data_IF_798746931377
#
_entry.id   IF_798746931377
#
_cell.length_a   1.000
_cell.length_b   1.000
_cell.length_c   1.000
_cell.angle_alpha   90.00
_cell.angle_beta   90.00
_cell.angle_gamma   90.00
#
_symmetry.space_group_name_H-M   'P 1'
#
loop_
_entity.id
_entity.type
_entity.pdbx_description
1 polymer ?
#
# COMPACT_ATOMS: atom_id res chain seq x y z
N UNK A 1 -7.61 14.47 9.86
CA UNK A 1 -6.42 15.24 10.03
C UNK A 1 -7.41 16.43 9.79
N UNK A 2 -7.28 17.73 10.51
CA UNK A 2 -7.94 19.06 9.83
C UNK A 2 -7.47 20.13 9.51
N UNK A 3 -8.33 20.45 8.15
CA UNK A 3 -7.78 21.15 7.10
C UNK A 3 -8.49 22.84 7.09
N UNK A 4 -7.96 23.62 7.89
CA UNK A 4 -8.39 25.27 7.87
C UNK A 4 -7.93 26.04 6.40
N UNK A 5 -8.55 26.61 5.50
CA UNK A 5 -8.94 26.90 4.44
C UNK A 5 -8.93 28.54 4.75
N UNK A 6 -8.30 29.40 3.81
CA UNK A 6 -8.57 30.71 3.28
C UNK A 6 -8.54 30.96 2.05
N UNK A 7 -9.00 31.99 1.50
CA UNK A 7 -9.28 31.99 0.15
C UNK A 7 -8.14 31.86 -0.82
N UNK A 8 -7.89 31.19 -1.65
CA UNK A 8 -6.35 31.04 -2.51
C UNK A 8 -5.83 29.93 -2.10
N UNK A 9 -5.86 29.51 -0.43
CA UNK A 9 -5.30 28.27 -0.28
C UNK A 9 -5.81 27.47 -1.16
N UNK A 10 -4.86 26.56 -1.35
CA UNK A 10 -4.22 25.30 -2.21
C UNK A 10 -4.25 24.31 -2.15
N UNK A 11 -4.10 23.09 -2.35
CA UNK A 11 -3.16 21.63 -2.62
C UNK A 11 -2.95 21.25 -4.02
N UNK A 12 -1.41 21.12 -4.22
CA UNK A 12 -0.93 20.94 -5.53
C UNK A 12 -1.38 19.32 -5.79
N UNK A 13 -1.29 19.20 -7.28
CA UNK A 13 -1.66 18.07 -7.51
C UNK A 13 -0.61 16.72 -6.98
N UNK A 14 -1.66 15.52 -6.95
CA UNK A 14 -0.88 14.31 -5.69
C UNK A 14 -1.48 13.03 -5.79
N UNK A 15 -1.40 12.35 -5.99
CA UNK A 15 -1.98 11.07 -5.06
C UNK A 15 -1.33 10.76 -3.62
N UNK A 16 -2.50 9.93 -2.56
CA UNK A 16 -1.98 9.90 -1.45
C UNK A 16 -1.05 8.73 -1.78
N UNK A 17 -0.31 8.57 -0.50
CA UNK A 17 1.03 7.24 0.19
C UNK A 17 0.14 6.51 -0.12
N UNK A 18 0.91 5.71 -0.86
CA UNK A 18 0.42 3.98 -0.79
C UNK A 18 -0.55 3.94 -1.82
N UNK A 19 -0.95 5.12 -2.61
CA UNK A 19 -2.30 5.11 -3.37
C UNK A 19 -3.55 4.60 -2.43
N UNK A 20 -3.76 5.21 -1.53
CA UNK A 20 -4.79 5.41 -0.91
C UNK A 20 -6.36 5.69 -0.78
N UNK A 21 -7.10 5.15 -0.66
CA UNK A 21 -8.78 6.16 -0.76
C UNK A 21 -8.00 7.11 0.22
N UNK A 22 -8.81 8.76 -0.22
CA UNK A 22 -9.27 9.30 0.55
C UNK A 22 -10.54 9.70 0.77
N UNK A 23 -11.27 10.28 1.88
CA UNK A 23 -12.31 10.83 2.13
C UNK A 23 -12.02 12.23 3.08
N UNK A 24 -12.38 13.17 2.61
CA UNK A 24 -12.82 14.61 2.88
C UNK A 24 -14.47 14.78 3.40
N UNK A 25 -14.57 15.70 4.24
CA UNK A 25 -15.63 15.78 4.72
C UNK A 25 -15.83 17.89 4.97
N UNK A 26 -16.46 18.47 4.40
CA UNK A 26 -16.47 19.78 4.25
C UNK A 26 -17.41 19.57 5.43
N UNK A 27 -17.05 20.97 6.78
CA UNK A 27 -17.41 21.04 8.20
C UNK A 27 -18.37 22.43 7.86
N UNK A 28 -17.09 23.38 7.31
CA UNK A 28 -18.26 24.79 7.29
C UNK A 28 -17.57 25.71 6.18
N UNK A 29 -18.00 26.88 6.08
CA UNK A 29 -17.72 28.46 5.44
C UNK A 29 -17.52 28.22 4.00
N UNK A 30 -16.70 28.34 2.76
CA UNK A 30 -16.49 28.74 1.90
C UNK A 30 -16.30 27.56 0.96
N UNK A 31 -16.48 27.91 -0.12
CA UNK A 31 -16.67 26.25 -0.94
C UNK A 31 -15.20 25.66 -1.47
N UNK A 32 -14.86 24.91 -1.59
CA UNK A 32 -13.72 24.26 -2.42
C UNK A 32 -13.69 23.49 -3.40
N UNK A 33 -12.55 23.81 -4.41
CA UNK A 33 -12.98 23.34 -5.77
C UNK A 33 -11.78 22.61 -5.95
N UNK A 34 -12.14 21.47 -6.38
CA UNK A 34 -11.35 20.03 -7.02
C UNK A 34 -11.21 19.53 -8.18
N UNK A 35 -10.33 19.32 -8.60
CA UNK A 35 -9.78 18.61 -10.17
C UNK A 35 -9.46 17.40 -9.91
N UNK A 36 -9.92 16.19 -10.33
CA UNK A 36 -9.45 15.08 -10.41
C UNK A 36 -9.50 14.46 -11.73
N UNK A 37 -8.42 13.29 -11.71
CA UNK A 37 -7.73 12.39 -13.07
C UNK A 37 -8.19 10.98 -12.45
N UNK A 38 -8.83 10.13 -13.42
CA UNK A 38 -8.89 8.58 -13.00
C UNK A 38 -7.44 8.06 -12.70
N UNK A 39 -7.47 6.91 -12.28
CA UNK A 39 -6.44 6.24 -11.75
C UNK A 39 -5.65 5.66 -13.18
N UNK A 40 -6.32 5.30 -13.87
CA UNK A 40 -6.13 4.26 -15.41
C UNK A 40 -5.35 5.53 -15.98
N UNK A 41 -5.53 6.85 -15.97
CA UNK A 41 -4.97 7.55 -16.80
C UNK A 41 -3.82 8.23 -16.10
N UNK A 42 -3.10 8.57 -14.59
CA UNK A 42 -1.84 8.67 -14.00
C UNK A 42 -0.60 8.41 -14.56
N UNK A 43 -0.48 7.01 -15.48
CA UNK A 43 1.01 7.45 -16.17
C UNK A 43 0.80 8.13 -17.23
N UNK A 44 -0.48 8.25 -18.01
CA UNK A 44 -0.26 9.50 -19.07
C UNK A 44 -0.04 10.98 -18.35
N UNK A 45 -0.94 11.53 -17.23
CA UNK A 45 -0.58 12.54 -16.10
C UNK A 45 1.07 12.78 -15.87
N UNK A 46 1.53 11.88 -15.49
CA UNK A 46 3.14 12.17 -15.08
C UNK A 46 4.07 11.79 -15.96
N UNK A 47 3.55 11.38 -17.30
CA UNK A 47 4.03 11.75 -18.62
C UNK A 47 4.31 13.15 -18.99
N UNK A 48 2.69 13.85 -19.06
CA UNK A 48 2.15 15.15 -19.90
C UNK A 48 3.27 16.16 -18.59
N UNK A 49 3.49 15.87 -17.30
CA UNK A 49 4.00 16.47 -16.60
C UNK A 49 5.42 16.65 -16.69
N UNK A 50 6.03 15.53 -17.21
CA UNK A 50 7.07 15.22 -17.36
C UNK A 50 7.83 16.23 -18.79
N UNK A 51 6.69 16.11 -19.53
CA UNK A 51 6.94 16.50 -20.58
C UNK A 51 6.82 18.22 -20.98
N UNK A 52 6.09 18.69 -20.24
CA UNK A 52 5.39 20.32 -20.07
C UNK A 52 5.30 20.93 -18.96
N UNK A 53 5.47 19.93 -17.79
CA UNK A 53 6.05 21.29 -16.92
C UNK A 53 6.77 21.27 -16.24
N UNK A 54 7.82 19.73 -15.85
CA UNK A 54 8.88 19.84 -14.96
C UNK A 54 10.28 20.47 -16.96
N UNK A 55 10.97 21.26 -16.16
CA UNK A 55 11.96 21.70 -16.95
C UNK A 55 13.32 20.29 -16.12
N UNK A 56 14.17 20.18 -17.10
CA UNK A 56 15.52 19.14 -16.85
C UNK A 56 16.01 19.42 -15.76
N UNK A 57 16.43 20.55 -15.25
CA UNK A 57 16.91 20.81 -13.55
C UNK A 57 15.84 20.77 -12.98
N UNK A 58 14.42 20.41 -12.94
CA UNK A 58 13.96 20.04 -11.59
C UNK A 58 13.84 18.55 -11.41
N UNK A 59 13.73 17.60 -12.81
CA UNK A 59 14.20 16.58 -12.65
C UNK A 59 15.76 15.77 -12.17
N UNK A 60 15.50 15.26 -10.89
CA UNK A 60 16.64 14.68 -10.13
C UNK A 60 17.23 13.28 -10.97
N UNK A 61 16.16 12.90 -12.06
CA UNK A 61 16.63 11.34 -12.60
C UNK A 61 16.18 11.74 -14.09
N UNK A 62 16.58 11.01 -14.85
CA UNK A 62 16.04 10.48 -16.05
C UNK A 62 15.95 9.05 -16.19
N UNK A 63 14.04 9.38 -16.19
CA UNK A 63 13.28 8.19 -16.51
C UNK A 63 11.67 8.09 -16.26
N UNK A 64 11.27 7.23 -16.30
CA UNK A 64 9.78 7.23 -16.40
C UNK A 64 9.25 7.77 -15.03
N UNK A 65 9.57 7.59 -14.48
CA UNK A 65 8.96 7.78 -12.54
C UNK A 65 9.97 9.01 -11.98
N UNK A 66 10.59 10.03 -12.82
CA UNK A 66 11.50 11.10 -12.32
C UNK A 66 10.34 12.06 -11.96
N UNK A 67 9.29 11.92 -13.13
CA UNK A 67 7.79 13.02 -12.71
C UNK A 67 7.05 12.97 -11.14
N UNK A 68 6.98 11.77 -11.22
CA UNK A 68 6.30 10.89 -9.57
C UNK A 68 7.53 11.25 -8.56
N UNK A 69 8.60 11.21 -8.63
CA UNK A 69 9.32 11.28 -7.09
C UNK A 69 8.94 12.88 -6.80
N UNK A 70 9.32 13.72 -7.73
CA UNK A 70 9.24 15.36 -8.15
C UNK A 70 7.44 15.23 -7.56
N UNK A 71 6.82 14.57 -8.01
CA UNK A 71 4.92 15.05 -7.50
C UNK A 71 4.98 14.38 -6.19
N UNK A 72 5.67 13.93 -5.75
CA UNK A 72 5.50 13.18 -4.38
C UNK A 72 5.63 14.65 -3.32
N UNK A 73 6.43 15.25 -3.02
CA UNK A 73 6.40 16.30 -2.54
C UNK A 73 5.36 17.36 -2.51
N UNK A 74 4.17 17.05 -3.27
CA UNK A 74 2.85 17.45 -2.93
C UNK A 74 3.05 19.07 -3.48
N UNK A 75 4.04 19.68 -4.43
CA UNK A 75 4.21 21.14 -4.32
C UNK A 75 3.85 21.78 -5.69
N UNK A 76 4.21 20.93 -6.70
CA UNK A 76 3.37 21.56 -8.09
C UNK A 76 2.39 21.92 -8.30
N UNK A 77 1.86 22.85 -8.65
CA UNK A 77 0.44 23.28 -8.98
C UNK A 77 0.53 24.14 -10.28
N UNK A 78 -0.12 23.33 -10.88
CA UNK A 78 -0.44 24.09 -12.38
C UNK A 78 -1.71 24.05 -13.19
N UNK A 79 -2.35 24.91 -13.87
CA UNK A 79 -3.66 24.79 -14.73
C UNK A 79 -4.23 23.39 -15.14
N UNK A 80 -5.49 22.88 -15.30
CA UNK A 80 -6.29 21.92 -15.66
C UNK A 80 -5.74 21.79 -17.41
N UNK A 81 -5.40 22.92 -18.09
CA UNK A 81 -5.61 23.01 -19.57
C UNK A 81 -4.63 22.28 -19.93
N UNK A 82 -3.17 22.30 -19.72
CA UNK A 82 -2.25 21.74 -19.96
C UNK A 82 -2.33 20.00 -20.05
N UNK A 83 -3.28 19.53 -18.83
CA UNK A 83 -3.30 17.96 -19.17
C UNK A 83 -4.93 17.99 -20.61
N UNK A 84 -5.47 18.98 -20.26
CA UNK A 84 -6.54 18.85 -21.85
C UNK A 84 -6.06 19.01 -22.80
N UNK A 85 -5.21 19.76 -22.99
CA UNK A 85 -4.30 19.94 -24.74
C UNK A 85 -4.03 18.56 -24.70
N UNK A 86 -3.19 17.94 -23.91
CA UNK A 86 -2.69 16.52 -23.82
C UNK A 86 -3.57 15.95 -23.65
N UNK A 87 -4.86 15.29 -24.52
CA UNK A 87 -5.90 14.69 -24.29
C UNK A 87 -5.69 13.79 -22.52
N UNK A 88 -5.66 14.20 -21.08
CA UNK A 88 -5.83 13.47 -20.19
C UNK A 88 -6.78 13.83 -19.91
N UNK A 89 -8.09 13.18 -19.12
CA UNK A 89 -9.39 13.66 -18.92
C UNK A 89 -8.77 14.21 -17.30
N UNK A 90 -9.82 15.46 -16.78
CA UNK A 90 -10.36 16.02 -15.74
C UNK A 90 -11.16 16.01 -15.84
N UNK A 91 -11.32 16.09 -14.05
CA UNK A 91 -13.32 16.36 -13.76
C UNK A 91 -12.86 17.18 -12.33
N UNK A 92 -13.89 18.03 -12.44
CA UNK A 92 -14.44 19.26 -11.53
C UNK A 92 -15.14 19.07 -10.66
N UNK A 93 -14.57 19.26 -9.13
CA UNK A 93 -16.05 19.21 -8.22
C UNK A 93 -16.50 20.18 -7.79
N UNK A 94 -16.82 20.57 -6.79
CA UNK A 94 -16.95 22.01 -6.01
C UNK A 94 -17.89 21.65 -5.02
N UNK A 95 -16.96 21.42 -3.66
CA UNK A 95 -17.16 20.79 -2.86
C UNK A 95 -17.98 22.74 -1.78
N UNK A 96 -19.52 21.62 -1.14
CA UNK A 96 -19.87 22.62 -0.09
C UNK A 96 -20.24 21.85 1.06
N UNK A 97 -20.53 23.23 1.91
CA UNK A 97 -20.62 22.34 3.84
C UNK A 97 -21.67 21.65 3.71
N UNK A 98 -20.89 20.12 4.55
CA UNK A 98 -21.92 18.86 4.18
C UNK A 98 -21.78 17.83 3.38
N UNK A 99 -20.90 18.17 2.42
CA UNK A 99 -20.93 17.03 1.51
C UNK A 99 -19.36 16.32 1.63
N UNK A 100 -19.28 15.41 1.20
CA UNK A 100 -17.83 14.87 1.13
C UNK A 100 -17.60 14.38 -0.22
N UNK A 101 -15.69 14.50 -0.50
CA UNK A 101 -15.19 13.69 -1.56
C UNK A 101 -14.78 12.42 -1.42
N UNK A 102 -14.43 11.88 -1.77
CA UNK A 102 -13.77 10.62 -2.10
C UNK A 102 -12.85 10.81 -3.42
N UNK A 103 -11.64 10.51 -2.76
CA UNK A 103 -10.39 10.47 -4.36
C UNK A 103 -10.34 8.84 -4.26
N UNK A 104 -10.03 8.27 -5.30
CA UNK A 104 -9.95 6.62 -5.67
C UNK A 104 -8.51 7.07 -5.59
N UNK A 105 -8.06 5.31 -5.55
CA UNK A 105 -6.81 4.78 -5.43
C UNK A 105 -5.79 4.99 -6.67
N UNK A 106 -4.63 5.85 -6.48
CA UNK A 106 -4.07 6.24 -8.00
C UNK A 106 -4.38 7.72 -8.87
N UNK A 107 -5.47 7.82 -8.33
CA UNK A 107 -6.33 9.13 -8.66
C UNK A 107 -6.08 10.94 -8.19
N UNK A 108 -4.74 11.29 -9.31
CA UNK A 108 -4.77 12.43 -9.35
C UNK A 108 -5.44 13.80 -8.74
N UNK A 109 -4.82 14.62 -7.82
CA UNK A 109 -6.04 15.44 -7.22
C UNK A 109 -5.25 16.69 -6.78
N UNK A 110 -5.60 17.98 -7.00
CA UNK A 110 -5.40 19.51 -7.27
C UNK A 110 -7.00 20.23 -6.59
N UNK A 111 -6.64 21.25 -5.85
CA UNK A 111 -7.74 21.93 -5.89
C UNK A 111 -7.52 22.99 -4.75
N UNK A 112 -8.40 24.19 -4.48
CA UNK A 112 -8.23 25.46 -3.92
C UNK A 112 -9.51 25.31 -3.06
N UNK A 113 -9.18 26.83 -2.34
CA UNK A 113 -10.29 27.38 -1.10
C UNK A 113 -11.03 28.20 -1.69
N UNK A 114 -12.16 28.65 -1.87
CA UNK A 114 -12.75 29.91 -1.90
C UNK A 114 -13.21 31.19 -1.24
N UNK A 115 -12.12 31.14 0.35
CA UNK A 115 -12.50 31.93 1.34
C UNK A 115 -12.23 30.93 2.68
N UNK A 116 -12.45 31.30 3.83
CA UNK A 116 -11.97 30.56 5.05
C UNK A 116 -13.38 29.28 4.93
N UNK A 117 -12.79 28.15 5.48
CA UNK A 117 -13.32 26.84 5.60
C UNK A 117 -12.84 25.98 6.32
N UNK A 118 -13.59 25.25 6.87
CA UNK A 118 -12.89 23.93 7.15
C UNK A 118 -13.51 22.78 6.80
N UNK A 119 -12.17 21.50 6.40
CA UNK A 119 -12.60 20.59 6.23
C UNK A 119 -12.11 19.16 6.99
N UNK A 120 -11.93 17.78 7.15
CA UNK A 120 -11.44 17.06 7.52
C UNK A 120 -11.27 16.39 6.38
N UNK A 121 -10.11 15.12 6.94
CA UNK A 121 -10.12 14.02 5.52
C UNK A 121 -9.40 12.84 6.37
N UNK A 122 -9.10 11.80 5.88
CA UNK A 122 -8.38 10.48 6.52
C UNK A 122 -8.33 9.49 4.78
N UNK A 123 -7.56 9.13 5.13
CA UNK A 123 -6.95 7.80 3.77
C UNK A 123 -7.63 6.98 4.61
N UNK A 124 -8.00 6.01 3.86
CA UNK A 124 -8.10 4.28 4.15
C UNK A 124 -8.34 3.22 2.53
N UNK A 125 -7.97 2.19 2.97
CA UNK A 125 -7.94 0.97 1.88
C UNK A 125 -8.80 -0.23 2.37
N UNK A 126 -9.50 -0.50 1.16
CA UNK A 126 -10.26 -1.94 1.29
C UNK A 126 -10.01 -3.12 0.29
N UNK A 127 -10.44 -4.11 0.19
CA UNK A 127 -9.93 -5.06 -0.38
C UNK A 127 -9.36 -5.01 -2.35
N UNK A 128 -10.06 -4.01 -2.77
CA UNK A 128 -10.06 -3.83 -4.05
C UNK A 128 -8.86 -3.15 -4.16
N UNK A 129 -8.22 -2.19 -3.40
CA UNK A 129 -6.72 -1.55 -2.68
C UNK A 129 -5.07 -2.63 -3.43
N UNK A 130 -5.74 -3.72 -2.46
CA UNK A 130 -4.21 -4.65 -2.74
C UNK A 130 -3.49 -4.62 -3.90
N UNK A 131 -3.71 -4.59 -5.03
CA UNK A 131 -3.83 -4.79 -6.25
C UNK A 131 -2.58 -3.59 -6.51
N UNK A 132 -3.37 -2.08 -6.21
CA UNK A 132 -2.73 -0.59 -6.83
C UNK A 132 -1.58 -0.60 -5.37
N UNK A 133 -1.86 -1.05 -4.29
CA UNK A 133 -0.87 -1.08 -3.03
C UNK A 133 0.00 -1.78 -3.34
N UNK A 134 0.76 -2.98 -4.35
CA UNK A 134 1.51 -3.67 -4.57
C UNK A 134 2.30 -2.71 -6.29
N UNK A 135 1.39 -2.08 -6.45
CA UNK A 135 2.03 -0.75 -7.23
C UNK A 135 3.08 -0.20 -6.78
N UNK A 136 1.96 0.75 -5.89
CA UNK A 136 2.88 1.83 -5.37
C UNK A 136 3.88 1.02 -4.04
N UNK A 137 4.01 0.42 -3.73
CA UNK A 137 5.28 -0.65 -3.10
C UNK A 137 6.49 -1.01 -3.97
N UNK A 138 6.26 -1.57 -5.24
CA UNK A 138 6.69 -1.08 -6.48
C UNK A 138 7.66 0.30 -6.84
N UNK A 139 7.09 0.86 -6.83
CA UNK A 139 7.84 2.50 -7.02
C UNK A 139 7.88 2.61 -6.11
N UNK A 140 7.84 2.53 -4.53
CA UNK A 140 8.39 2.97 -3.46
C UNK A 140 9.99 2.47 -3.38
N UNK A 141 10.08 1.21 -3.53
CA UNK A 141 11.44 0.42 -3.80
C UNK A 141 12.42 1.33 -5.16
N UNK A 142 11.80 0.98 -5.98
CA UNK A 142 12.27 1.88 -7.17
C UNK A 142 12.75 3.11 -7.06
N UNK A 143 12.01 3.56 -6.45
CA UNK A 143 13.03 5.17 -5.84
C UNK A 143 13.58 4.60 -4.56
N UNK A 144 13.88 3.81 -3.70
CA UNK A 144 14.38 3.81 -2.46
C UNK A 144 14.03 4.66 -1.48
N UNK A 145 12.99 4.51 -1.13
CA UNK A 145 11.68 5.09 -0.64
C UNK A 145 11.06 3.91 0.77
N UNK A 146 10.76 4.40 1.70
CA UNK A 146 10.42 3.63 2.88
C UNK A 146 8.66 3.71 2.59
N UNK A 147 7.93 2.27 2.78
CA UNK A 147 6.47 2.41 2.16
C UNK A 147 6.24 2.86 3.44
N UNK A 148 5.23 3.66 3.38
CA UNK A 148 4.23 4.08 4.70
C UNK A 148 3.33 2.78 5.23
N UNK A 149 2.79 1.82 4.34
CA UNK A 149 2.40 0.93 4.91
C UNK A 149 3.40 -0.84 4.56
N UNK A 150 2.94 -1.66 5.42
CA UNK A 150 3.58 -2.61 5.53
C UNK A 150 2.96 -3.49 4.67
N UNK A 151 2.62 -3.63 3.12
CA UNK A 151 1.68 -4.61 2.18
C UNK A 151 1.71 -5.80 2.32
N UNK A 152 2.85 -6.28 2.63
CA UNK A 152 3.20 -7.70 2.61
C UNK A 152 2.60 -8.16 3.44
N UNK A 153 2.70 -7.84 4.97
CA UNK A 153 2.15 -8.44 6.12
C UNK A 153 0.73 -7.94 6.23
N UNK A 154 0.00 -6.68 5.65
CA UNK A 154 -1.61 -6.72 5.50
C UNK A 154 -2.36 -7.32 4.52
N UNK A 155 -1.32 -7.77 3.86
CA UNK A 155 -2.00 -9.03 2.87
C UNK A 155 -2.17 -10.45 3.14
N UNK A 156 -1.06 -10.53 3.75
CA UNK A 156 -1.19 -11.80 4.88
C UNK A 156 -2.09 -12.27 5.35
N UNK A 157 -1.92 -11.26 6.64
CA UNK A 157 -3.24 -11.09 7.54
C UNK A 157 -4.21 -11.25 7.01
N UNK A 158 -4.94 -9.97 6.12
CA UNK A 158 -6.45 -10.03 5.97
C UNK A 158 -6.22 -11.41 4.88
N UNK A 159 -5.80 -12.01 4.18
CA UNK A 159 -5.92 -13.17 3.56
C UNK A 159 -5.88 -14.38 4.58
N UNK A 160 -5.37 -14.56 5.45
CA UNK A 160 -6.04 -15.39 6.47
C UNK A 160 -6.48 -14.96 7.37
N UNK A 161 -7.62 -14.18 7.87
CA UNK A 161 -8.73 -14.15 8.11
C UNK A 161 -9.63 -14.11 7.32
N UNK A 162 -9.81 -14.41 6.03
CA UNK A 162 -10.55 -15.19 5.14
C UNK A 162 -10.62 -16.03 4.64
N UNK A 163 -9.13 -17.06 5.04
CA UNK A 163 -9.09 -18.61 4.96
C UNK A 163 -9.58 -19.34 6.42
N UNK A 164 -9.61 -18.60 7.33
CA UNK A 164 -10.35 -18.63 8.67
C UNK A 164 -11.78 -18.76 8.51
N UNK A 165 -12.09 -18.00 7.92
CA UNK A 165 -13.57 -18.04 8.00
C UNK A 165 -14.03 -18.93 6.72
N UNK A 166 -13.32 -18.94 5.92
CA UNK A 166 -13.83 -20.28 4.95
C UNK A 166 -13.71 -21.76 5.51
N UNK A 167 -12.80 -21.57 6.70
CA UNK A 167 -12.42 -23.26 7.43
C UNK A 167 -13.37 -23.21 8.30
N UNK A 168 -13.85 -22.50 9.24
CA UNK A 168 -14.35 -22.01 10.66
C UNK A 168 -16.03 -21.46 10.07
N UNK A 169 -16.77 -21.33 9.16
CA UNK A 169 -17.64 -20.36 8.94
C UNK A 169 -18.65 -20.04 10.54
N UNK A 170 -18.34 -19.67 11.20
CA UNK A 170 -18.98 -19.15 12.41
C UNK A 170 -20.06 -17.66 12.36
N UNK A 171 -19.88 -17.50 11.28
CA UNK A 171 -21.09 -16.20 10.92
C UNK A 171 -21.04 -16.08 9.45
N UNK A 172 -22.09 -16.38 8.85
CA UNK A 172 -22.50 -16.09 7.39
C UNK A 172 -22.31 -15.22 6.64
N UNK A 173 -22.75 -13.76 7.54
CA UNK A 173 -22.80 -12.44 6.86
C UNK A 173 -21.32 -11.43 6.77
N UNK A 174 -20.76 -12.13 6.85
CA UNK A 174 -19.17 -11.64 7.07
C UNK A 174 -18.93 -11.73 5.51
N UNK A 175 -19.07 -12.77 4.90
CA UNK A 175 -18.79 -13.55 3.99
C UNK A 175 -19.48 -13.30 2.78
N UNK A 176 -20.73 -12.32 2.99
CA UNK A 176 -21.79 -12.22 1.69
C UNK A 176 -22.00 -10.77 1.33
N UNK A 177 -21.19 -9.85 2.15
CA UNK A 177 -21.21 -8.44 1.97
C UNK A 177 -20.04 -7.69 1.02
N UNK A 178 -18.63 -8.23 0.81
CA UNK A 178 -18.26 -7.79 -0.38
C UNK A 178 -17.27 -8.96 -1.45
N UNK A 179 -17.82 -9.39 -2.10
CA UNK A 179 -17.06 -10.56 -2.52
C UNK A 179 -16.10 -10.03 -3.50
N UNK A 180 -16.36 -8.96 -4.72
CA UNK A 180 -15.33 -8.43 -5.17
C UNK A 180 -13.97 -7.81 -4.37
N UNK A 181 -14.05 -6.87 -3.15
CA UNK A 181 -13.18 -7.22 -2.42
C UNK A 181 -11.86 -8.38 -2.10
N UNK A 182 -13.09 -8.89 -1.44
CA UNK A 182 -12.00 -10.44 -1.13
C UNK A 182 -11.62 -11.13 -2.24
N UNK A 183 -12.04 -11.09 -3.34
CA UNK A 183 -11.43 -11.73 -4.76
C UNK A 183 -10.07 -10.78 -4.63
N UNK A 184 -10.12 -10.18 -4.95
CA UNK A 184 -8.94 -8.47 -5.02
C UNK A 184 -8.17 -9.15 -4.09
N UNK A 185 -8.23 -9.30 -2.67
CA UNK A 185 -7.25 -9.73 -1.49
C UNK A 185 -6.60 -11.32 -2.09
N UNK A 186 -7.69 -12.09 -2.24
CA UNK A 186 -7.29 -13.49 -2.73
C UNK A 186 -6.40 -13.61 -4.18
N UNK A 187 -6.36 -12.95 -5.08
CA UNK A 187 -5.85 -12.80 -6.29
C UNK A 187 -4.42 -11.93 -6.17
N UNK A 188 -4.40 -10.64 -5.32
CA UNK A 188 -3.09 -10.39 -5.01
C UNK A 188 -2.48 -11.45 -4.11
N UNK A 189 -2.91 -12.04 -2.89
CA UNK A 189 -2.22 -13.37 -1.74
C UNK A 189 -1.67 -14.47 -2.95
N UNK A 190 -2.68 -15.10 -3.93
CA UNK A 190 -1.54 -15.70 -4.84
C UNK A 190 -0.73 -15.57 -5.35
N UNK A 191 -0.56 -14.29 -6.02
CA UNK A 191 0.02 -13.49 -6.73
C UNK A 191 1.47 -13.53 -5.55
N UNK A 192 1.28 -13.55 -4.68
CA UNK A 192 2.58 -12.97 -3.50
C UNK A 192 3.15 -14.86 -3.46
N UNK A 193 1.90 -15.55 -3.15
CA UNK A 193 2.71 -16.88 -2.75
C UNK A 193 3.27 -17.35 -3.58
N UNK A 194 2.65 -17.64 -5.19
CA UNK A 194 3.31 -17.99 -6.59
C UNK A 194 4.64 -17.38 -6.69
N UNK A 195 5.17 -16.06 -6.17
CA UNK A 195 6.49 -15.33 -6.24
C UNK A 195 7.42 -15.56 -5.04
N UNK A 196 6.66 -15.99 -4.06
CA UNK A 196 7.56 -16.43 -2.88
C UNK A 196 8.09 -17.80 -3.34
N UNK A 197 7.16 -18.95 -3.31
CA UNK A 197 7.47 -20.07 -4.16
C UNK A 197 8.37 -20.33 -4.92
N UNK A 198 8.41 -19.32 -6.28
CA UNK A 198 9.64 -19.46 -7.69
C UNK A 198 10.84 -18.98 -7.14
N UNK A 199 10.66 -17.98 -6.14
CA UNK A 199 11.83 -17.42 -5.54
C UNK A 199 12.70 -18.56 -4.87
N UNK A 200 12.06 -19.03 -3.88
CA UNK A 200 12.29 -19.97 -2.83
C UNK A 200 12.74 -21.17 -3.44
N UNK A 201 12.30 -21.63 -4.52
CA UNK A 201 12.96 -22.62 -5.19
C UNK A 201 13.76 -22.51 -5.90
N UNK A 202 14.04 -21.09 -6.59
CA UNK A 202 15.30 -20.88 -7.31
C UNK A 202 16.41 -21.08 -6.42
N UNK A 203 16.77 -20.08 -5.16
CA UNK A 203 16.99 -19.83 -3.94
C UNK A 203 18.13 -20.86 -3.45
N UNK A 204 16.97 -22.18 -3.36
CA UNK A 204 17.25 -23.49 -3.30
C UNK A 204 18.38 -23.87 -3.94
N UNK A 205 18.18 -23.76 -5.39
CA UNK A 205 19.00 -24.86 -6.71
C UNK A 205 20.34 -24.06 -6.26
N UNK A 206 20.58 -22.54 -5.63
CA UNK A 206 22.03 -22.14 -5.76
C UNK A 206 22.30 -22.23 -4.46
N UNK A 207 22.11 -23.14 -3.95
CA UNK A 207 22.85 -23.96 -2.46
C UNK A 207 22.15 -23.41 -1.24
N UNK A 208 20.90 -21.92 -1.17
CA UNK A 208 21.05 -21.73 0.37
C UNK A 208 20.57 -22.78 1.22
N UNK A 209 21.07 -21.98 2.59
CA UNK A 209 20.27 -22.97 3.67
C UNK A 209 18.71 -22.34 4.41
N UNK A 210 17.83 -23.12 4.49
CA UNK A 210 16.83 -21.87 5.13
C UNK A 210 17.05 -22.11 6.99
N UNK A 211 16.64 -20.63 7.39
CA UNK A 211 16.33 -20.66 8.75
C UNK A 211 14.68 -19.88 9.05
N UNK A 212 14.23 -21.40 10.01
CA UNK A 212 12.64 -20.54 10.28
C UNK A 212 13.04 -19.79 11.18
N UNK A 213 12.40 -18.75 11.34
CA UNK A 213 12.31 -17.32 12.26
C UNK A 213 10.25 -17.02 12.36
N UNK A 214 10.10 -16.51 13.88
CA UNK A 214 9.07 -16.23 14.00
C UNK A 214 9.09 -14.71 13.68
N UNK A 215 8.76 -14.24 12.62
CA UNK A 215 8.67 -12.96 11.56
C UNK A 215 7.42 -11.99 12.32
N UNK A 216 7.55 -11.62 13.66
CA UNK A 216 6.08 -11.25 13.95
C UNK A 216 5.67 -9.65 12.78
N UNK A 217 6.72 -8.71 12.59
CA UNK A 217 6.31 -7.59 12.04
C UNK A 217 7.40 -7.70 11.05
N UNK A 218 6.78 -7.16 9.69
CA UNK A 218 8.07 -7.08 8.58
C UNK A 218 9.12 -6.50 8.41
N UNK A 219 10.20 -7.12 7.87
CA UNK A 219 11.90 -6.50 8.09
C UNK A 219 11.75 -5.75 6.77
N UNK A 220 12.37 -4.53 7.19
CA UNK A 220 12.43 -3.28 5.84
C UNK A 220 14.05 -4.42 4.65
N UNK A 221 13.90 -4.53 3.36
CA UNK A 221 14.88 -4.97 2.65
C UNK A 221 15.75 -3.43 2.42
N UNK A 222 17.20 -3.58 3.11
CA UNK A 222 18.30 -2.70 2.48
C UNK A 222 18.68 -2.24 1.66
N UNK A 223 17.93 -2.90 0.48
CA UNK A 223 18.38 -1.99 -0.77
C UNK A 223 17.64 -1.34 -1.21
N UNK A 224 15.99 -1.55 -1.28
CA UNK A 224 14.85 -1.37 -1.76
C UNK A 224 13.92 -0.55 -0.56
N UNK A 225 14.51 -1.09 0.42
CA UNK A 225 13.33 -0.26 1.55
C UNK A 225 11.95 -1.04 1.54
N UNK A 226 11.52 -1.86 0.98
CA UNK A 226 10.18 -2.92 0.84
C UNK A 226 10.20 -3.45 1.77
N UNK A 227 9.23 -3.86 2.60
CA UNK A 227 8.51 -4.72 3.67
C UNK A 227 8.81 -6.03 3.36
N UNK A 228 9.53 -6.73 3.78
CA UNK A 228 9.51 -8.69 3.94
C UNK A 228 9.11 -9.13 4.94
N UNK A 229 7.81 -9.97 4.65
CA UNK A 229 7.04 -10.30 5.82
C UNK A 229 7.02 -11.74 5.51
N UNK A 230 6.59 -12.72 4.61
CA UNK A 230 6.68 -13.96 4.32
C UNK A 230 7.92 -14.41 4.04
N UNK A 231 9.65 -13.73 3.75
CA UNK A 231 10.61 -14.19 3.41
C UNK A 231 11.51 -13.40 3.06
N UNK A 232 13.32 -13.21 3.51
CA UNK A 232 14.01 -12.61 2.96
C UNK A 232 14.95 -13.40 3.79
N UNK A 233 16.11 -12.52 2.92
CA UNK A 233 17.65 -13.38 2.33
C UNK A 233 18.54 -12.46 3.22
N UNK A 234 19.37 -13.34 3.84
CA UNK A 234 20.71 -12.94 4.49
C UNK A 234 22.08 -13.53 3.65
N UNK A 235 23.04 -12.76 3.30
CA UNK A 235 24.43 -13.31 2.93
C UNK A 235 25.36 -12.99 3.91
N UNK A 236 26.47 -13.93 4.00
CA UNK A 236 27.23 -13.42 4.63
C UNK A 236 27.97 -12.20 4.16
N UNK A 237 28.08 -11.37 3.12
CA UNK A 237 28.72 -10.53 2.90
C UNK A 237 27.75 -9.39 3.36
N UNK A 238 26.56 -9.20 3.19
CA UNK A 238 25.30 -8.34 3.52
C UNK A 238 24.26 -8.77 4.88
N UNK A 239 25.24 -8.26 5.88
CA UNK A 239 24.22 -8.55 7.53
C UNK A 239 23.03 -8.30 7.49
N UNK A 240 22.56 -6.83 6.35
CA UNK A 240 21.17 -6.57 6.65
C UNK A 240 19.76 -7.60 5.81
N UNK A 241 19.09 -7.41 6.18
CA UNK A 241 17.85 -8.52 5.08
C UNK A 241 17.58 -7.74 3.89
N UNK A 242 17.75 -8.90 2.86
CA UNK A 242 17.68 -8.62 1.30
C UNK A 242 16.29 -9.04 1.16
N UNK A 243 15.37 -8.38 0.47
CA UNK A 243 14.08 -8.63 -0.41
C UNK A 243 14.09 -9.78 -1.18
N UNK A 244 13.32 -11.05 -1.67
CA UNK A 244 14.21 -11.72 -2.84
C UNK A 244 13.77 -11.10 -3.81
N UNK A 245 13.52 -9.79 -4.52
CA UNK A 245 13.42 -9.38 -5.66
C UNK A 245 14.52 -9.33 -6.23
N UNK A 246 15.67 -8.98 -5.38
CA UNK A 246 16.82 -8.63 -5.91
C UNK A 246 17.79 -10.18 -6.86
N UNK A 247 17.23 -10.17 -8.12
CA UNK A 247 17.37 -11.15 -8.31
C UNK A 247 19.28 -11.18 -9.05
N UNK A 248 19.47 -10.22 -9.26
CA UNK A 248 21.00 -10.04 -9.61
C UNK A 248 21.79 -9.62 -8.60
N UNK A 249 21.87 -9.37 -8.03
CA UNK A 249 22.64 -9.30 -6.82
C UNK A 249 22.73 -10.68 -5.65
N UNK A 250 21.35 -10.99 -5.67
CA UNK A 250 21.32 -12.48 -4.92
C UNK A 250 22.34 -13.50 -6.66
N UNK A 251 22.17 -13.43 -7.73
CA UNK A 251 23.11 -14.09 -8.67
C UNK A 251 24.64 -13.77 -8.48
N UNK A 252 24.68 -12.57 -8.36
CA UNK A 252 26.40 -12.09 -8.56
C UNK A 252 27.15 -11.99 -7.42
N UNK A 253 26.20 -12.33 -6.19
CA UNK A 253 27.49 -12.38 -4.59
C UNK A 253 28.53 -13.40 -4.90
N UNK A 254 29.96 -13.01 -4.19
CA UNK A 254 30.77 -13.30 -4.47
C UNK A 254 31.40 -14.37 -3.22
N UNK A 255 29.62 -14.41 -1.73
CA UNK A 255 30.10 -15.17 -1.19
C UNK A 255 29.85 -16.90 -1.49
N UNK A 256 29.59 -17.14 -2.87
CA UNK A 256 29.71 -18.64 -3.47
C UNK A 256 28.32 -19.49 -3.24
N UNK A 257 28.44 -19.35 -1.81
CA UNK A 257 26.43 -20.79 -1.55
C UNK A 257 26.41 -20.40 0.00
N UNK A 258 27.17 -19.71 0.25
CA UNK A 258 26.87 -19.31 2.01
C UNK A 258 25.34 -18.35 2.35
N UNK A 259 24.49 -18.99 1.72
CA UNK A 259 23.31 -17.42 2.09
C UNK A 259 22.15 -18.50 3.30
N UNK A 260 21.86 -17.66 4.11
CA UNK A 260 19.73 -18.26 5.08
C UNK A 260 19.36 -17.57 4.56
N UNK A 261 18.21 -18.21 3.99
CA UNK A 261 16.70 -17.53 3.83
C UNK A 261 16.04 -17.77 4.99
N UNK A 262 15.62 -16.21 5.59
CA UNK A 262 14.69 -16.20 6.44
C UNK A 262 13.16 -16.55 6.28
N UNK A 263 12.33 -17.29 6.71
CA UNK A 263 11.24 -18.01 6.73
C UNK A 263 10.17 -18.06 7.75
N UNK A 264 9.33 -17.82 7.41
CA UNK A 264 7.88 -17.18 8.39
C UNK A 264 7.77 -19.10 8.87
N UNK A 265 7.33 -18.95 10.43
CA UNK A 265 7.04 -20.60 10.63
C UNK A 265 6.01 -20.75 10.37
N UNK A 266 4.33 -20.35 9.98
CA UNK A 266 3.52 -20.11 9.32
C UNK A 266 3.45 -20.27 7.61
N UNK A 267 4.80 -20.23 7.29
CA UNK A 267 4.69 -20.35 5.33
C UNK A 267 4.00 -21.59 5.24
N UNK A 268 3.57 -22.91 5.73
CA UNK A 268 2.93 -23.86 5.01
C UNK A 268 1.42 -23.34 4.61
N UNK A 269 1.40 -22.89 6.33
CA UNK A 269 -0.19 -22.57 6.06
C UNK A 269 -0.60 -21.58 5.11
N UNK A 270 0.13 -20.57 5.23
CA UNK A 270 0.12 -19.10 4.11
C UNK A 270 0.08 -19.89 2.78
N UNK A 271 0.77 -21.41 2.48
CA UNK A 271 0.79 -21.57 1.07
C UNK A 271 -0.32 -22.45 1.04
N UNK A 272 -1.12 -23.25 1.84
CA UNK A 272 -1.99 -23.94 2.18
C UNK A 272 -3.63 -23.25 1.94
N UNK A 273 -3.56 -21.87 2.20
CA UNK A 273 -4.81 -20.50 2.04
C UNK A 273 -4.33 -20.23 0.95
N UNK A 274 -3.01 -20.16 -0.30
CA UNK A 274 -3.00 -19.81 -1.58
C UNK A 274 -3.45 -20.96 -1.95
N UNK A 275 -3.51 -22.38 -1.84
CA UNK A 275 -3.93 -23.47 -2.88
C UNK A 275 -5.54 -23.12 -2.50
N UNK A 276 -6.00 -23.21 -1.51
CA UNK A 276 -7.60 -23.23 -1.11
C UNK A 276 -8.15 -22.35 -2.34
N UNK A 277 -7.78 -20.81 -2.34
CA UNK A 277 -7.82 -19.63 -2.67
C UNK A 277 -7.59 -20.23 -4.45
N UNK A 278 -7.04 -20.75 -4.71
CA UNK A 278 -6.78 -20.91 -6.37
C UNK A 278 -7.84 -22.24 -6.88
N UNK A 279 -8.16 -23.19 -6.15
CA UNK A 279 -9.00 -23.77 -6.37
C UNK A 279 -10.69 -22.96 -6.54
N UNK A 280 -10.70 -22.00 -5.86
CA UNK A 280 -11.89 -21.01 -6.04
C UNK A 280 -12.00 -20.63 -7.26
N UNK A 281 -13.86 -20.35 -7.87
CA UNK A 281 -13.35 -20.62 -9.49
C UNK A 281 -13.28 -18.88 -9.93
N UNK A 282 -12.64 -18.81 -11.18
CA UNK A 282 -11.77 -17.78 -11.52
C UNK A 282 -10.75 -16.56 -11.36
N UNK A 283 -10.04 -17.40 -9.84
CA UNK A 283 -8.95 -16.77 -9.48
C UNK A 283 -8.15 -16.98 -10.00
N UNK A 284 -7.48 -18.62 -10.30
CA UNK A 284 -6.14 -18.90 -11.34
C UNK A 284 -5.93 -18.28 -12.34
N UNK A 285 -7.61 -18.03 -12.99
CA UNK A 285 -7.39 -17.54 -14.66
C UNK A 285 -6.83 -15.94 -14.67
N UNK A 286 -7.71 -15.18 -13.77
CA UNK A 286 -7.49 -13.74 -12.96
C UNK A 286 -5.95 -13.74 -13.01
N UNK A 287 -5.38 -14.46 -12.39
CA UNK A 287 -4.24 -14.89 -11.84
C UNK A 287 -3.46 -14.32 -12.83
N UNK A 288 -3.41 -15.49 -14.16
CA UNK A 288 -2.88 -16.00 -15.15
C UNK A 288 -2.85 -14.33 -16.27
N UNK A 289 -4.24 -13.81 -16.05
CA UNK A 289 -4.44 -12.83 -16.74
C UNK A 289 -3.26 -11.47 -16.40
N UNK A 290 -3.38 -11.65 -15.57
CA UNK A 290 -2.41 -10.17 -14.66
C UNK A 290 -0.94 -10.24 -14.91
N UNK A 291 -0.67 -11.71 -15.23
CA UNK A 291 0.71 -12.04 -15.38
C UNK A 291 1.08 -11.83 -16.75
N UNK A 292 -0.17 -12.09 -17.47
CA UNK A 292 0.06 -11.97 -19.24
C UNK A 292 -0.16 -10.66 -19.85
N UNK A 293 -0.65 -9.79 -19.10
CA UNK A 293 -1.08 -8.33 -19.63
C UNK A 293 0.28 -7.60 -19.30
N UNK A 294 1.26 -7.73 -18.60
CA UNK A 294 2.04 -6.94 -18.05
C UNK A 294 1.55 -5.62 -17.42
N UNK A 295 0.43 -5.70 -16.35
CA UNK A 295 0.59 -4.69 -15.70
C UNK A 295 0.88 -4.41 -14.93
N UNK A 296 1.13 -3.08 -14.47
CA UNK A 296 1.85 -2.46 -13.74
C UNK A 296 2.29 -3.09 -12.47
N UNK A 297 1.14 -3.35 -11.97
CA UNK A 297 0.80 -4.17 -10.87
C UNK A 297 1.80 -5.74 -10.73
N UNK A 298 1.73 -6.64 -12.06
CA UNK A 298 2.69 -7.25 -11.99
C UNK A 298 4.17 -7.21 -12.59
N UNK A 299 4.50 -6.02 -13.26
CA UNK A 299 5.81 -6.08 -13.64
C UNK A 299 7.06 -6.58 -12.80
N UNK A 300 6.67 -8.00 -12.08
CA UNK A 300 7.37 -9.05 -11.41
C UNK A 300 7.62 -10.09 -12.49
N UNK A 301 6.44 -10.33 -13.25
CA UNK A 301 6.42 -11.56 -14.15
C UNK A 301 7.63 -12.43 -14.53
N UNK A 302 8.52 -11.15 -14.78
CA UNK A 302 9.94 -11.39 -15.07
C UNK A 302 11.46 -11.95 -14.32
N UNK A 303 10.77 -11.93 -12.98
CA UNK A 303 12.04 -12.36 -11.69
C UNK A 303 11.65 -13.75 -11.71
N UNK A 304 12.91 -14.83 -11.25
CA UNK A 304 13.25 -15.98 -12.05
C UNK A 304 12.61 -16.78 -12.95
N UNK A 305 12.66 -16.19 -13.58
CA UNK A 305 11.54 -17.34 -14.69
C UNK A 305 12.82 -18.57 -15.36
N UNK A 306 11.52 -19.42 -14.54
CA UNK A 306 12.26 -20.83 -14.63
C UNK A 306 11.48 -21.24 -16.21
N UNK A 307 12.35 -21.61 -17.01
CA UNK A 307 12.44 -22.84 -18.13
C UNK A 307 11.43 -23.76 -17.90
N UNK A 308 10.50 -24.01 -19.03
CA UNK A 308 10.04 -25.63 -18.91
C UNK A 308 11.10 -26.57 -18.29
N UNK A 309 12.22 -26.68 -18.76
CA UNK A 309 13.45 -27.29 -18.83
C UNK A 309 14.07 -27.16 -17.58
N UNK A 310 13.74 -26.23 -16.82
CA UNK A 310 14.38 -26.12 -15.39
C UNK A 310 13.88 -26.99 -14.44
N UNK A 311 12.58 -27.85 -14.96
CA UNK A 311 11.96 -28.89 -13.55
C UNK A 311 11.07 -27.60 -12.79
N UNK A 312 11.38 -26.77 -12.41
CA UNK A 312 10.35 -26.09 -11.56
C UNK A 312 8.89 -26.26 -11.71
N UNK A 313 7.75 -26.84 -10.82
CA UNK A 313 6.34 -26.69 -10.69
C UNK A 313 5.85 -26.02 -10.01
N UNK A 314 4.83 -25.51 -9.95
CA UNK A 314 3.85 -24.65 -8.47
C UNK A 314 3.99 -25.26 -7.43
N UNK A 315 4.22 -25.30 -6.66
CA UNK A 315 4.52 -25.60 -5.23
C UNK A 315 4.49 -26.94 -4.84
N UNK A 316 6.23 -27.33 -5.80
CA UNK A 316 6.42 -28.61 -5.80
C UNK A 316 7.11 -28.84 -4.12
N UNK A 317 7.35 -29.68 -3.86
CA UNK A 317 8.21 -30.17 -2.44
C UNK A 317 10.02 -29.15 -2.58
N UNK A 318 9.76 -28.18 -1.65
CA UNK A 318 11.47 -27.81 -1.08
C UNK A 318 12.44 -27.69 0.20
N UNK A 319 12.44 -29.12 0.17
CA UNK A 319 13.60 -29.31 0.77
C UNK A 319 14.71 -28.59 1.38
N UNK A 320 15.08 -27.51 1.94
CA UNK A 320 16.24 -27.12 2.71
C UNK A 320 17.25 -28.05 3.26
N UNK A 321 18.47 -27.94 3.14
CA UNK A 321 19.26 -27.95 4.06
C UNK A 321 19.57 -27.95 5.27
N UNK A 322 19.21 -28.73 6.73
CA UNK A 322 18.26 -27.58 8.05
C UNK A 322 19.69 -26.98 8.49
N UNK A 323 19.46 -25.96 8.64
CA UNK A 323 20.07 -25.28 9.90
C UNK A 323 19.75 -25.19 11.11
N UNK A 324 19.88 -25.77 11.80
CA UNK A 324 19.48 -26.28 13.37
C UNK A 324 19.25 -24.32 13.98
N UNK A 325 17.95 -24.04 15.04
CA UNK A 325 17.47 -22.86 15.50
C UNK A 325 18.59 -22.37 16.10
N UNK A 326 18.72 -21.31 15.13
CA UNK A 326 19.83 -20.25 16.01
C UNK A 326 18.95 -19.66 16.96
N UNK A 327 18.90 -19.76 18.05
CA UNK A 327 18.56 -18.78 18.95
C UNK A 327 19.33 -17.59 19.41
N UNK A 328 19.19 -16.47 18.60
CA UNK A 328 19.75 -15.20 18.70
C UNK A 328 19.31 -14.59 20.06
N UNK A 329 19.87 -14.51 21.01
CA UNK A 329 19.63 -13.88 22.12
C UNK A 329 20.51 -12.37 21.75
N UNK A 330 18.95 -12.03 21.58
CA UNK A 330 19.20 -10.42 21.48
C UNK A 330 19.11 -9.65 22.45
N UNK A 331 20.11 -9.46 23.57
CA UNK A 331 19.84 -8.62 24.43
C UNK A 331 19.91 -7.08 23.83
N UNK A 332 18.67 -6.55 23.36
CA UNK A 332 18.38 -5.20 23.58
C UNK A 332 18.86 -4.87 24.64
N UNK A 333 20.02 -3.92 24.74
CA UNK A 333 20.10 -2.96 26.10
C UNK A 333 19.23 -1.58 25.69
N UNK A 334 18.18 -1.66 26.31
CA UNK A 334 17.41 -0.86 26.74
C UNK A 334 18.15 0.16 27.74
N UNK A 335 18.06 1.55 26.93
CA UNK A 335 18.30 2.46 27.65
C UNK A 335 17.51 3.80 26.74
N UNK A 336 16.56 3.97 27.51
CA UNK A 336 15.74 4.84 27.70
C UNK A 336 14.71 5.68 26.37
N UNK A 337 13.65 5.34 26.51
CA UNK A 337 12.32 5.99 26.37
C UNK A 337 11.18 5.15 26.69
N UNK A 338 11.06 6.05 27.88
CA UNK A 338 9.63 5.39 29.01
C UNK A 338 7.97 5.67 28.76
N UNK A 339 7.54 4.87 28.24
CA UNK A 339 6.53 5.13 27.92
C UNK A 339 4.80 4.52 28.65
N UNK A 340 5.08 4.61 29.76
CA UNK A 340 4.27 4.15 31.19
C UNK A 340 2.71 4.12 30.64
N UNK A 341 2.14 2.38 29.85
CA UNK A 341 0.72 2.32 29.94
C UNK A 341 0.12 2.34 31.29
N UNK A 342 -0.95 3.26 31.41
CA UNK A 342 -1.44 3.20 32.55
C UNK A 342 -2.85 2.82 32.45
N UNK A 343 -2.96 1.24 32.27
CA UNK A 343 -4.35 0.72 32.53
C UNK A 343 -4.98 1.65 33.51
N UNK A 344 -6.15 1.70 33.34
CA UNK A 344 -7.45 2.23 34.27
C UNK A 344 -8.19 1.85 33.25
N UNK A 345 -9.35 0.81 34.21
CA UNK A 345 -10.65 -0.18 34.04
C UNK A 345 -11.55 1.17 34.86
N UNK A 346 -12.41 1.73 33.58
CA UNK A 346 -13.57 2.61 33.80
C UNK A 346 -14.58 1.67 33.18
N UNK A 347 -14.87 0.89 33.77
CA UNK A 347 -16.98 0.73 33.29
C UNK A 347 -17.19 1.63 34.15
N UNK A 348 -18.02 2.59 32.72
CA UNK A 348 -18.64 3.83 33.19
C UNK A 348 -20.57 3.18 32.54
N UNK A 349 -21.54 2.98 33.06
CA UNK A 349 -22.75 2.65 32.29
C UNK A 349 -23.38 3.86 31.74
N UNK A 350 -23.85 3.18 30.71
CA UNK A 350 -24.71 4.24 29.61
C UNK A 350 -25.66 4.36 30.66
N UNK A 351 -26.72 5.16 31.10
CA UNK A 351 -27.45 6.34 30.90
C UNK A 351 -27.80 7.36 31.76
N UNK A 352 -28.59 8.11 30.60
CA UNK A 352 -28.68 9.71 31.70
C UNK A 352 -27.75 10.96 30.91
N UNK A 353 -28.24 11.51 29.99
CA UNK A 353 -28.17 13.03 30.18
C UNK A 353 -28.56 13.20 28.06
N UNK A 354 -29.95 13.07 27.91
CA UNK A 354 -30.46 13.98 26.60
C UNK A 354 -31.22 15.00 27.32
N UNK A 355 -31.11 15.95 27.42
CA UNK A 355 -31.19 16.91 28.48
C UNK A 355 -30.88 18.03 28.65
N UNK A 356 -29.61 18.68 28.05
CA UNK A 356 -29.08 20.21 28.90
C UNK A 356 -27.97 20.79 27.39
N UNK A 357 -27.92 20.69 26.58
CA UNK A 357 -27.99 21.56 25.25
C UNK A 357 -28.48 22.14 24.31
N UNK A 358 -29.92 22.53 25.24
CA UNK A 358 -30.45 23.48 24.19
C UNK A 358 -31.17 24.66 24.75
N UNK A 359 -29.77 25.45 25.33
CA UNK A 359 -30.33 26.86 25.31
C UNK A 359 -29.13 27.69 25.44
N UNK A 360 -27.86 27.92 24.56
CA UNK A 360 -27.39 29.34 24.53
C UNK A 360 -26.80 29.40 22.86
N UNK A 361 -27.92 29.80 22.12
CA UNK A 361 -27.68 30.27 20.89
C UNK A 361 -28.38 30.74 19.81
N UNK A 362 -29.59 31.29 21.15
CA UNK A 362 -30.59 32.38 20.51
C UNK A 362 -30.74 33.33 21.76
N UNK A 363 -29.96 34.92 21.10
CA UNK A 363 -30.21 35.68 21.08
C UNK A 363 -28.73 35.98 20.20
N UNK A 364 -29.04 37.68 19.39
CA UNK A 364 -28.21 38.84 19.10
C UNK A 364 -28.18 38.53 17.59
N UNK A 365 -29.33 38.83 17.16
CA UNK A 365 -29.08 40.33 15.46
C UNK A 365 -30.26 40.19 15.11
N UNK A 366 -31.18 40.80 15.28
CA UNK A 366 -32.14 41.69 14.79
C UNK A 366 -31.78 43.49 14.95
N UNK A 367 -31.20 44.14 14.08
CA UNK A 367 -31.70 45.21 13.73
C UNK A 367 -31.18 45.62 12.66
N UNK A 368 -31.93 45.96 12.11
CA UNK A 368 -32.03 46.94 10.66
C UNK A 368 -31.20 48.15 10.65
N UNK A 369 -30.24 48.09 9.71
CA UNK A 369 -29.96 49.52 8.87
C UNK A 369 -30.42 51.20 9.54
N UNK A 370 -29.29 51.91 8.61
CA UNK A 370 -29.37 53.34 8.74
C UNK A 370 -29.26 54.02 9.93
N UNK A 371 -27.83 54.65 9.93
CA UNK A 371 -27.63 55.71 10.12
C UNK A 371 -25.40 55.80 10.66
#
# INVERSE_FOLDING_TARGET
MLYIGMLFSMFAWHVEDHYLYSINYHHCGAFKTWYGIPGHAAPVFEKVVQEHVYNQEILSSEGVDAAFDVLLGKTTMFPPNILLEHNVPVYKAVQKPGEFIITFPRAYHAGFSHGFNCGEAVNFAIGDWFSLGAVASWRYALLNRTPLLPHEELLCRESMLLYDCLSNPKDPVLLAEDLPSQRCIKVSFVHLMRFHHRARWWIKKFGAQACYSNISVAVPCSMCQRDCYVAYLKCNCTVNPMCLRHESEIRNCPCGRNRVIYLRMDLLELESASKKFENEDGISEEVQKQVQLGDESCLQSKLFLCTKDDGYKLYCEIKFEATTQIGEHVKWNSQGLDCTYLKNDLRLTAQESVSSARSTWLDGNSLQNDV
#
